data_IF_811689111321
#
_entry.id   IF_811689111321
#
_cell.length_a   1.000
_cell.length_b   1.000
_cell.length_c   1.000
_cell.angle_alpha   90.00
_cell.angle_beta   90.00
_cell.angle_gamma   90.00
#
_symmetry.space_group_name_H-M   'P 1'
#
loop_
_entity.id
_entity.type
_entity.pdbx_description
1 polymer ?
#
# COMPACT_ATOMS: atom_id res chain seq x y z
N UNK A 1 0.11 -11.40 -23.15
CA UNK A 1 1.73 -10.50 -23.43
C UNK A 1 3.07 -11.23 -23.05
N UNK A 2 3.04 -11.22 -21.87
CA UNK A 2 3.97 -11.36 -21.10
C UNK A 2 5.17 -13.18 -21.96
N UNK A 3 4.56 -14.25 -22.05
CA UNK A 3 5.16 -15.37 -22.74
C UNK A 3 5.64 -14.99 -24.32
N UNK A 4 4.91 -14.23 -25.25
CA UNK A 4 4.86 -13.93 -26.38
C UNK A 4 6.48 -12.89 -26.43
N UNK A 5 6.41 -12.21 -25.89
CA UNK A 5 7.98 -10.90 -25.10
C UNK A 5 8.78 -11.96 -24.66
N UNK A 6 8.76 -12.32 -23.84
CA UNK A 6 9.76 -13.57 -23.21
C UNK A 6 10.29 -14.40 -24.69
N UNK A 7 9.74 -14.85 -25.02
CA UNK A 7 10.00 -15.72 -26.64
C UNK A 7 10.60 -14.84 -27.62
N UNK A 8 10.10 -13.78 -28.19
CA UNK A 8 10.34 -12.78 -28.71
C UNK A 8 11.77 -12.10 -28.03
N UNK A 9 12.36 -11.76 -26.84
CA UNK A 9 13.74 -11.52 -26.22
C UNK A 9 14.85 -12.16 -26.55
N UNK A 10 13.86 -13.84 -25.78
CA UNK A 10 15.26 -15.37 -26.18
C UNK A 10 15.33 -15.65 -27.52
N UNK A 11 14.45 -15.50 -28.72
CA UNK A 11 14.85 -15.51 -29.99
C UNK A 11 16.25 -14.38 -30.43
N UNK A 12 16.11 -13.58 -29.69
CA UNK A 12 17.25 -12.47 -30.55
C UNK A 12 18.54 -12.03 -29.73
N UNK A 13 18.31 -12.79 -28.57
CA UNK A 13 19.27 -12.61 -27.72
C UNK A 13 19.48 -11.09 -26.81
N UNK A 14 18.20 -10.39 -26.71
CA UNK A 14 17.46 -9.09 -25.84
C UNK A 14 17.47 -9.34 -24.61
N UNK A 15 18.80 -8.91 -23.38
CA UNK A 15 18.55 -8.70 -22.10
C UNK A 15 16.84 -8.15 -22.01
N UNK A 16 16.64 -8.46 -20.64
CA UNK A 16 15.26 -8.06 -20.38
C UNK A 16 14.75 -8.35 -18.58
N UNK A 17 14.13 -7.40 -18.38
CA UNK A 17 13.50 -7.95 -17.12
C UNK A 17 11.60 -7.92 -16.70
N UNK A 18 11.57 -8.56 -15.55
CA UNK A 18 10.53 -8.78 -15.30
C UNK A 18 9.74 -8.35 -13.97
N UNK A 19 8.93 -8.07 -13.79
CA UNK A 19 8.03 -7.55 -12.80
C UNK A 19 7.14 -8.73 -12.02
N UNK A 20 7.34 -9.13 -10.47
CA UNK A 20 6.01 -9.58 -9.61
C UNK A 20 5.30 -9.07 -8.67
N UNK A 21 4.38 -8.73 -9.30
CA UNK A 21 3.08 -8.25 -8.70
C UNK A 21 1.95 -8.08 -8.19
N UNK A 22 1.83 -9.86 -9.10
CA UNK A 22 0.24 -10.60 -8.91
C UNK A 22 0.89 -11.91 -8.18
N UNK A 23 0.25 -12.25 -7.20
CA UNK A 23 0.48 -13.36 -6.46
C UNK A 23 -1.04 -14.63 -7.11
N UNK A 24 -0.03 -14.89 -8.53
CA UNK A 24 -0.60 -15.29 -9.62
C UNK A 24 -1.16 -17.06 -9.18
N UNK A 25 0.17 -17.88 -8.51
CA UNK A 25 0.18 -18.93 -8.29
C UNK A 25 -1.30 -18.95 -6.80
N UNK A 26 -1.54 -18.37 -6.11
CA UNK A 26 -2.62 -18.21 -5.20
C UNK A 26 -3.42 -18.21 -5.44
N UNK A 27 -3.73 -17.29 -6.40
CA UNK A 27 -4.94 -16.35 -7.81
C UNK A 27 -5.53 -17.76 -8.01
N UNK A 28 -4.58 -18.58 -8.76
CA UNK A 28 -4.55 -19.96 -9.57
C UNK A 28 -5.32 -20.82 -8.66
N UNK A 29 -4.81 -21.28 -7.59
CA UNK A 29 -5.15 -22.08 -6.69
C UNK A 29 -6.16 -21.99 -6.20
N UNK A 30 -6.82 -20.84 -6.16
CA UNK A 30 -7.45 -20.18 -5.65
C UNK A 30 -9.38 -20.54 -6.01
N UNK A 31 -8.83 -20.37 -7.49
CA UNK A 31 -10.16 -20.74 -8.81
C UNK A 31 -10.01 -22.33 -9.42
N UNK A 32 -8.74 -22.94 -9.49
CA UNK A 32 -8.81 -24.24 -9.94
C UNK A 32 -8.02 -25.34 -9.03
N UNK A 33 -8.22 -27.04 -8.95
CA UNK A 33 -7.34 -27.24 -7.94
C UNK A 33 -6.61 -27.75 -8.54
N UNK A 34 -5.78 -26.67 -8.38
CA UNK A 34 -4.12 -26.98 -8.46
C UNK A 34 -3.41 -26.01 -7.63
N UNK A 35 -2.22 -26.61 -7.01
CA UNK A 35 -1.30 -26.44 -5.76
C UNK A 35 -0.70 -25.23 -6.52
N UNK A 36 -0.60 -24.17 -5.49
CA UNK A 36 0.04 -22.95 -5.71
C UNK A 36 1.39 -23.23 -6.04
N UNK A 37 1.63 -24.59 -5.67
CA UNK A 37 3.74 -25.25 -5.89
C UNK A 37 3.51 -25.15 -7.23
N UNK A 38 2.61 -25.59 -8.20
CA UNK A 38 2.46 -25.58 -9.64
C UNK A 38 2.63 -24.14 -10.05
N UNK A 39 2.06 -22.90 -9.80
CA UNK A 39 1.81 -21.92 -9.93
C UNK A 39 3.50 -21.37 -9.97
N UNK A 40 3.56 -21.52 -8.57
CA UNK A 40 5.35 -20.99 -8.44
C UNK A 40 6.39 -21.57 -9.49
N UNK A 41 6.26 -23.22 -9.82
CA UNK A 41 7.43 -23.74 -10.98
C UNK A 41 7.30 -22.67 -11.87
N UNK A 42 5.99 -22.80 -12.38
CA UNK A 42 5.59 -21.57 -13.72
C UNK A 42 6.01 -20.44 -13.87
N UNK A 43 6.03 -19.51 -13.03
CA UNK A 43 6.27 -18.25 -12.55
C UNK A 43 7.78 -18.26 -12.28
N UNK A 44 8.51 -19.56 -12.12
CA UNK A 44 10.09 -19.45 -11.94
C UNK A 44 10.63 -20.21 -13.20
N UNK A 45 10.18 -20.50 -14.04
CA UNK A 45 10.61 -20.98 -15.35
C UNK A 45 10.29 -19.66 -16.29
N UNK A 46 8.95 -18.92 -16.02
CA UNK A 46 8.68 -17.86 -16.67
C UNK A 46 9.58 -16.73 -16.29
N UNK A 47 10.23 -16.24 -15.53
CA UNK A 47 11.37 -15.24 -14.56
C UNK A 47 12.53 -15.79 -14.72
N UNK A 48 13.06 -16.89 -14.93
CA UNK A 48 14.76 -17.67 -15.02
C UNK A 48 15.36 -17.03 -15.88
N UNK A 49 14.97 -16.44 -17.34
CA UNK A 49 15.67 -15.74 -18.43
C UNK A 49 15.97 -14.29 -18.23
N UNK A 50 15.24 -13.80 -17.06
CA UNK A 50 15.20 -12.41 -17.08
C UNK A 50 16.50 -11.93 -16.27
N UNK A 51 16.87 -10.78 -16.86
CA UNK A 51 18.23 -9.93 -15.80
C UNK A 51 17.80 -9.45 -14.66
N UNK A 52 16.73 -9.29 -14.24
CA UNK A 52 16.33 -9.20 -12.63
C UNK A 52 14.35 -9.44 -12.79
N UNK A 53 14.45 -9.73 -11.99
CA UNK A 53 13.06 -9.79 -11.21
C UNK A 53 12.52 -8.57 -10.53
N UNK A 54 11.95 -7.51 -10.38
CA UNK A 54 11.41 -6.37 -10.07
C UNK A 54 10.38 -6.83 -8.65
N UNK A 55 10.49 -6.44 -8.09
CA UNK A 55 9.73 -7.03 -6.91
C UNK A 55 9.60 -5.87 -5.90
N UNK A 56 8.26 -5.45 -5.07
CA UNK A 56 7.48 -4.27 -4.69
C UNK A 56 8.03 -4.05 -3.35
N UNK A 57 7.91 -5.02 -2.74
CA UNK A 57 8.24 -5.34 -1.15
C UNK A 57 8.90 -6.08 -0.70
N UNK A 58 10.05 -6.22 0.28
CA UNK A 58 10.77 -6.82 1.58
C UNK A 58 9.92 -8.37 1.62
N UNK A 59 8.74 -8.60 2.20
CA UNK A 59 8.22 -9.51 2.40
C UNK A 59 7.78 -10.50 0.77
N UNK A 60 7.55 -10.01 -0.08
CA UNK A 60 7.55 -10.73 -1.68
C UNK A 60 8.80 -10.77 -1.84
N UNK A 61 9.81 -10.30 -1.83
CA UNK A 61 11.19 -11.01 -1.95
C UNK A 61 11.43 -12.02 -1.03
N UNK A 62 11.39 -11.42 0.16
CA UNK A 62 11.87 -12.84 0.80
C UNK A 62 11.04 -14.26 0.71
N UNK A 63 9.20 -13.93 0.52
CA UNK A 63 8.56 -14.75 0.02
C UNK A 63 9.44 -15.94 -1.33
N UNK A 64 9.76 -15.05 -2.43
CA UNK A 64 10.19 -15.52 -3.45
C UNK A 64 11.28 -16.19 -3.78
N UNK A 65 12.27 -15.58 -2.53
CA UNK A 65 13.74 -15.83 -2.24
C UNK A 65 13.16 -17.83 -1.76
N UNK A 66 12.62 -17.38 -0.38
CA UNK A 66 12.54 -18.67 0.11
C UNK A 66 11.91 -20.13 -0.94
N UNK A 67 11.01 -19.57 -1.97
CA UNK A 67 10.72 -20.35 -3.37
C UNK A 67 11.22 -20.58 -4.02
N UNK A 68 12.82 -20.26 -3.91
CA UNK A 68 13.94 -20.66 -5.02
C UNK A 68 13.77 -19.25 -6.48
N UNK A 69 13.52 -18.09 -6.40
CA UNK A 69 13.77 -16.91 -7.21
C UNK A 69 15.25 -16.37 -7.18
N UNK A 70 15.70 -16.25 -8.11
CA UNK A 70 17.08 -15.80 -8.33
C UNK A 70 16.95 -14.01 -8.91
N UNK A 71 18.02 -13.02 -9.03
CA UNK A 71 18.20 -11.76 -9.31
C UNK A 71 17.00 -11.09 -9.19
N UNK A 72 15.83 -10.75 -8.11
CA UNK A 72 15.56 -10.25 -7.14
C UNK A 72 15.59 -8.71 -7.14
N UNK A 73 15.33 -7.88 -7.51
CA UNK A 73 15.51 -6.52 -7.65
C UNK A 73 14.50 -5.52 -6.84
N UNK A 74 14.66 -4.55 -6.09
CA UNK A 74 13.80 -3.94 -6.09
C UNK A 74 12.91 -2.91 -7.18
N UNK A 75 11.53 -2.73 -7.02
CA UNK A 75 10.76 -1.91 -7.54
C UNK A 75 9.64 -1.69 -6.78
N UNK A 76 9.84 -0.43 -5.70
CA UNK A 76 8.59 0.08 -4.82
C UNK A 76 7.53 0.52 -5.80
N UNK A 77 6.34 1.10 -5.06
CA UNK A 77 5.30 1.96 -5.75
C UNK A 77 5.79 3.58 -5.32
N UNK A 78 5.35 4.25 -6.00
CA UNK A 78 5.47 5.91 -6.03
C UNK A 78 3.91 6.63 -5.29
N UNK A 79 4.51 7.44 -4.92
CA UNK A 79 3.85 8.16 -4.23
C UNK A 79 3.91 10.13 -4.82
N UNK A 80 2.85 10.44 -5.28
CA UNK A 80 2.88 11.77 -5.56
C UNK A 80 2.96 13.00 -4.69
N UNK A 81 4.50 12.91 -4.02
CA UNK A 81 4.72 13.75 -3.30
C UNK A 81 5.04 15.40 -3.09
N UNK A 82 4.58 15.94 -4.56
CA UNK A 82 4.14 17.29 -4.61
C UNK A 82 2.87 17.67 -4.30
N UNK A 83 1.93 16.44 -4.90
CA UNK A 83 0.34 16.28 -4.09
C UNK A 83 0.36 16.60 -3.00
N UNK A 84 0.25 15.18 -2.06
CA UNK A 84 0.72 14.60 -0.96
C UNK A 84 1.44 15.20 -0.42
N UNK A 85 1.29 16.47 0.77
CA UNK A 85 1.98 17.37 1.73
C UNK A 85 1.12 18.13 2.49
N UNK A 86 2.12 17.84 3.74
CA UNK A 86 1.71 18.42 5.01
C UNK A 86 0.71 20.00 4.76
N UNK A 87 1.65 20.62 4.68
CA UNK A 87 1.11 22.19 3.78
C UNK A 87 -0.04 22.37 3.29
N UNK A 88 -0.90 21.25 2.74
CA UNK A 88 -1.88 21.22 1.62
C UNK A 88 -2.84 22.16 2.50
N UNK A 89 -4.02 22.90 2.04
CA UNK A 89 -4.76 23.69 2.92
C UNK A 89 -5.82 22.21 3.66
N UNK A 90 -6.00 22.57 4.63
CA UNK A 90 -7.32 22.05 5.54
C UNK A 90 -8.43 21.79 5.29
N UNK A 91 -8.68 20.88 4.64
CA UNK A 91 -10.77 20.35 4.40
C UNK A 91 -11.25 20.59 5.28
N UNK A 92 -10.86 19.84 6.64
CA UNK A 92 -11.73 19.42 7.91
C UNK A 92 -11.53 20.38 8.99
N UNK A 93 -12.11 21.35 9.64
CA UNK A 93 -12.69 21.65 10.76
C UNK A 93 -13.59 20.79 11.83
N UNK A 94 -13.02 20.13 12.58
CA UNK A 94 -13.35 19.28 13.36
C UNK A 94 -12.26 19.13 14.87
N UNK A 95 -13.08 18.72 15.87
CA UNK A 95 -12.20 18.39 17.13
C UNK A 95 -11.17 17.13 16.94
N UNK A 96 -10.07 17.77 17.53
CA UNK A 96 -8.99 16.91 16.66
C UNK A 96 -9.03 16.25 18.65
N UNK A 97 -7.70 14.81 17.97
CA UNK A 97 -7.76 14.21 17.31
C UNK A 97 -8.44 13.73 16.40
N UNK A 98 -8.07 14.27 14.52
CA UNK A 98 -8.81 13.56 13.43
C UNK A 98 -8.17 11.91 13.37
N UNK A 99 -8.69 10.66 13.26
CA UNK A 99 -8.59 9.57 12.46
C UNK A 99 -9.21 9.92 11.39
N UNK A 100 -8.81 8.90 10.29
CA UNK A 100 -8.85 9.23 9.18
C UNK A 100 -8.56 7.37 8.58
N UNK A 101 -10.05 7.25 7.91
CA UNK A 101 -9.83 6.32 6.94
C UNK A 101 -9.68 6.51 5.00
N UNK A 102 -8.79 6.02 4.49
CA UNK A 102 -9.01 6.49 3.08
C UNK A 102 -9.22 5.13 2.44
N UNK A 103 -10.40 5.02 1.61
CA UNK A 103 -10.23 4.08 0.42
C UNK A 103 -11.68 3.70 0.23
N UNK A 104 -12.21 1.94 -0.41
CA UNK A 104 -13.10 1.73 -1.15
C UNK A 104 -13.83 1.03 0.64
N UNK A 105 -15.02 1.72 0.63
CA UNK A 105 -15.76 1.44 1.99
C UNK A 105 -16.61 -0.18 1.26
N UNK A 106 -16.20 -1.01 1.65
CA UNK A 106 -16.48 -2.61 1.27
C UNK A 106 -15.76 -3.68 2.44
N UNK A 107 -16.96 -4.63 2.37
CA UNK A 107 -16.38 -5.51 3.43
C UNK A 107 -15.06 -6.39 3.73
N UNK A 108 -14.48 -5.84 2.65
CA UNK A 108 -13.26 -7.05 2.33
C UNK A 108 -12.39 -5.63 2.99
N UNK A 109 -12.53 -4.17 3.20
CA UNK A 109 -11.94 -3.21 4.13
C UNK A 109 -11.66 -3.42 5.11
N UNK A 110 -12.57 -4.06 6.06
CA UNK A 110 -12.70 -4.39 7.89
C UNK A 110 -12.97 -2.89 8.03
N UNK A 111 -14.01 -1.74 7.70
CA UNK A 111 -13.93 -0.54 7.89
C UNK A 111 -14.36 -0.26 9.97
N UNK A 112 -15.66 -1.29 9.52
CA UNK A 112 -16.33 -1.55 10.95
C UNK A 112 -15.38 -1.42 12.53
N UNK A 113 -14.00 -2.25 11.78
CA UNK A 113 -12.67 -2.43 12.80
C UNK A 113 -12.24 -0.79 13.14
N UNK A 114 -12.32 -0.14 12.47
CA UNK A 114 -12.10 1.31 12.98
C UNK A 114 -13.46 1.93 13.57
N UNK A 115 -14.36 2.16 12.93
CA UNK A 115 -15.31 2.82 13.22
C UNK A 115 -15.84 2.21 14.78
N UNK A 116 -15.95 1.14 14.72
CA UNK A 116 -16.11 0.26 16.40
C UNK A 116 -15.02 0.81 17.58
N UNK A 117 -14.18 1.67 17.08
CA UNK A 117 -13.28 1.99 17.98
C UNK A 117 -13.71 3.70 18.87
N UNK A 118 -13.42 3.23 20.62
CA UNK A 118 -14.01 4.64 21.04
C UNK A 118 -12.49 5.30 21.17
N UNK A 119 -12.13 5.98 20.55
CA UNK A 119 -11.69 7.64 20.41
C UNK A 119 -11.95 9.19 20.98
N UNK A 120 -11.17 9.48 21.62
CA UNK A 120 -11.55 10.98 21.62
C UNK A 120 -10.68 11.72 20.75
N UNK A 121 -11.88 12.35 20.24
CA UNK A 121 -11.84 13.21 18.72
C UNK A 121 -12.78 12.54 17.55
N UNK A 122 -12.23 13.42 16.03
CA UNK A 122 -13.23 12.91 15.25
C UNK A 122 -13.54 11.42 14.36
N UNK A 123 -13.74 10.79 14.01
CA UNK A 123 -13.94 9.67 12.84
C UNK A 123 -14.15 10.39 11.42
N UNK A 124 -13.11 9.93 10.05
CA UNK A 124 -13.56 10.70 9.18
C UNK A 124 -13.38 9.35 8.25
N UNK A 125 -14.51 8.94 7.30
CA UNK A 125 -14.10 8.00 6.34
C UNK A 125 -14.21 8.60 4.95
N UNK A 126 -13.35 8.53 4.31
CA UNK A 126 -12.93 9.57 3.06
C UNK A 126 -12.71 8.16 1.78
N UNK A 127 -13.80 8.15 1.18
CA UNK A 127 -14.15 7.09 -0.05
C UNK A 127 -15.50 6.47 -0.14
N UNK A 128 -16.01 5.98 -1.00
CA UNK A 128 -17.37 5.73 -1.45
C UNK A 128 -17.14 4.12 -2.12
N UNK A 129 -18.53 3.79 -1.50
CA UNK A 129 -18.55 2.18 -1.77
C UNK A 129 -19.71 1.20 -1.53
N UNK A 130 -20.29 -0.25 -1.77
CA UNK A 130 -21.32 -0.58 -1.68
C UNK A 130 -21.86 -0.49 -0.16
N UNK A 131 -21.11 -0.12 0.71
CA UNK A 131 -21.39 -0.45 2.32
C UNK A 131 -21.29 0.87 3.16
N UNK A 132 -21.15 2.48 1.82
CA UNK A 132 -21.02 3.57 2.51
C UNK A 132 -22.70 3.90 3.26
N UNK A 133 -23.86 3.84 2.51
CA UNK A 133 -25.09 4.19 2.77
C UNK A 133 -25.39 3.57 4.25
N UNK A 134 -24.96 2.13 4.40
CA UNK A 134 -25.54 1.43 5.59
C UNK A 134 -24.54 2.12 6.78
N UNK A 135 -23.23 1.80 6.49
CA UNK A 135 -22.32 2.64 7.93
C UNK A 135 -22.63 3.98 8.26
N UNK A 136 -22.75 4.71 6.70
CA UNK A 136 -23.00 5.87 7.20
C UNK A 136 -24.00 6.20 8.37
N UNK A 137 -25.38 4.98 7.71
CA UNK A 137 -26.47 4.98 8.88
C UNK A 137 -26.52 4.52 10.29
N UNK A 138 -25.32 3.67 10.25
CA UNK A 138 -24.94 3.05 11.71
C UNK A 138 -24.03 3.91 13.00
N UNK A 139 -22.87 4.28 11.95
CA UNK A 139 -22.09 5.72 12.67
C UNK A 139 -22.60 6.96 12.70
N UNK A 140 -23.75 8.01 12.85
CA UNK A 140 -23.99 9.03 12.50
C UNK A 140 -22.63 9.94 13.06
N UNK A 141 -22.13 9.56 13.88
CA UNK A 141 -21.21 10.20 14.92
C UNK A 141 -19.75 10.24 13.87
N UNK A 142 -19.45 9.51 12.86
CA UNK A 142 -18.60 9.54 11.96
C UNK A 142 -18.46 10.48 10.47
N UNK A 143 -17.90 11.21 10.33
CA UNK A 143 -18.08 11.95 9.02
C UNK A 143 -17.65 10.90 7.59
N UNK A 144 -18.91 10.84 7.27
CA UNK A 144 -18.54 10.56 5.37
C UNK A 144 -18.48 11.26 4.81
N UNK A 145 -17.83 11.83 3.85
CA UNK A 145 -17.22 12.72 3.11
C UNK A 145 -17.08 12.36 1.86
N UNK A 146 -17.67 11.04 1.33
CA UNK A 146 -17.15 10.35 0.25
C UNK A 146 -16.05 10.68 -0.36
N UNK A 147 -15.66 9.71 -1.85
CA UNK A 147 -14.49 9.86 -2.91
C UNK A 147 -13.81 11.29 -3.23
N UNK A 148 -12.52 11.28 -2.92
CA UNK A 148 -11.91 12.84 -2.75
C UNK A 148 -10.93 12.02 -4.26
N UNK A 149 -10.32 12.86 -4.93
CA UNK A 149 -9.36 12.72 -5.83
C UNK A 149 -8.53 14.42 -5.93
N UNK A 150 -7.49 14.80 -6.00
CA UNK A 150 -6.28 15.36 -6.71
C UNK A 150 -6.24 16.70 -5.14
N UNK A 151 -5.93 17.32 -5.70
CA UNK A 151 -5.77 18.24 -4.43
C UNK A 151 -7.22 18.52 -3.15
N UNK A 152 -8.38 18.18 -3.10
CA UNK A 152 -9.58 17.76 -2.12
C UNK A 152 -9.23 16.39 -1.81
N UNK A 153 -8.66 15.32 -2.42
CA UNK A 153 -7.60 14.15 -1.49
C UNK A 153 -6.62 14.74 -0.75
N UNK A 154 -5.76 15.53 -1.38
CA UNK A 154 -4.70 16.07 -0.43
C UNK A 154 -5.02 16.85 1.00
N UNK A 155 -5.63 17.64 0.51
CA UNK A 155 -6.28 18.03 1.65
C UNK A 155 -7.08 17.83 2.51
N UNK A 156 -8.08 16.59 2.41
CA UNK A 156 -8.16 15.32 3.77
C UNK A 156 -7.27 14.96 4.42
N UNK A 157 -5.88 14.63 3.57
CA UNK A 157 -4.99 13.80 4.72
C UNK A 157 -3.81 14.80 5.14
N UNK A 158 -4.11 15.87 4.75
CA UNK A 158 -3.79 17.38 5.42
C UNK A 158 -4.07 17.70 6.45
N UNK A 159 -5.50 17.31 7.03
CA UNK A 159 -6.64 17.64 7.77
C UNK A 159 -6.27 16.31 8.77
N UNK A 160 -5.80 15.33 8.77
CA UNK A 160 -6.01 13.65 9.34
C UNK A 160 -4.67 14.08 10.33
N UNK A 161 -4.73 13.38 11.91
CA UNK A 161 -3.79 13.44 12.80
C UNK A 161 -3.14 11.87 12.13
N UNK A 162 -4.02 10.82 12.26
CA UNK A 162 -3.65 9.34 12.42
C UNK A 162 -4.57 8.75 11.14
N UNK A 163 -3.82 7.40 10.69
CA UNK A 163 -4.35 7.17 9.14
C UNK A 163 -4.93 5.78 9.90
N UNK A 164 -6.01 5.42 10.36
CA UNK A 164 -6.12 4.02 10.68
C UNK A 164 -6.26 3.33 9.05
N UNK A 165 -5.59 2.11 9.45
CA UNK A 165 -5.84 0.95 8.04
C UNK A 165 -6.09 -0.26 8.20
N UNK A 166 -7.67 -0.41 8.92
CA UNK A 166 -8.31 -1.93 9.42
C UNK A 166 -8.46 -3.04 8.10
N UNK A 167 -7.68 -3.29 7.00
CA UNK A 167 -7.78 -4.02 6.21
C UNK A 167 -6.80 -5.15 6.14
N UNK A 168 -6.94 -6.11 6.38
CA UNK A 168 -5.71 -7.13 6.60
C UNK A 168 -5.52 -7.99 5.35
N UNK A 169 -6.03 -7.89 4.13
CA UNK A 169 -5.89 -8.13 2.90
C UNK A 169 -5.49 -7.81 2.11
N UNK A 170 -4.80 -6.31 2.35
CA UNK A 170 -4.00 -5.50 1.07
C UNK A 170 -2.79 -5.28 1.17
N UNK A 171 -1.90 -5.51 -0.11
CA UNK A 171 -0.47 -6.10 -0.38
C UNK A 171 0.01 -5.02 -0.37
N UNK A 172 -0.33 -3.74 -0.37
CA UNK A 172 1.04 -2.32 -0.80
C UNK A 172 0.58 -0.78 -0.10
N UNK A 173 -0.68 -0.79 0.17
CA UNK A 173 -1.63 0.39 0.56
C UNK A 173 -0.59 1.79 0.08
N UNK A 174 -0.86 1.97 -1.49
CA UNK A 174 -0.52 3.26 -1.81
C UNK A 174 -1.33 4.28 -1.22
N UNK A 175 -2.33 4.19 -0.17
CA UNK A 175 -3.28 5.22 0.47
C UNK A 175 -1.80 5.58 1.79
N UNK A 176 -1.55 4.59 2.43
CA UNK A 176 -0.67 4.72 3.31
C UNK A 176 0.75 5.73 2.96
N UNK A 177 1.33 5.55 1.67
CA UNK A 177 1.86 6.65 1.52
C UNK A 177 1.73 7.75 1.27
N UNK A 178 0.78 8.23 0.90
CA UNK A 178 0.07 9.36 0.53
C UNK A 178 -0.66 9.69 1.86
N UNK A 179 -1.34 8.81 3.30
CA UNK A 179 -0.95 9.64 4.51
C UNK A 179 0.45 10.44 4.88
N UNK A 180 1.27 9.38 5.13
CA UNK A 180 2.30 9.41 5.09
C UNK A 180 3.62 10.55 4.52
N UNK A 181 3.29 10.78 3.41
CA UNK A 181 3.54 11.93 2.31
C UNK A 181 2.49 13.30 2.96
N UNK A 182 1.51 13.34 3.67
CA UNK A 182 1.13 14.46 4.21
C UNK A 182 1.22 14.26 6.00
N UNK A 183 2.23 13.38 6.28
CA UNK A 183 2.71 13.26 7.96
C UNK A 183 2.10 13.12 8.21
N UNK A 184 1.01 11.99 8.01
CA UNK A 184 -0.20 11.53 9.22
C UNK A 184 0.83 9.99 9.13
N UNK A 185 0.77 9.84 10.58
CA UNK A 185 1.16 8.37 10.98
C UNK A 185 0.23 7.59 10.42
N UNK A 186 0.33 5.98 10.87
CA UNK A 186 -0.44 4.75 10.36
C UNK A 186 -0.54 3.69 11.39
N UNK A 187 -1.86 3.77 11.85
CA UNK A 187 -1.68 2.43 12.68
C UNK A 187 -2.67 1.67 12.18
N UNK A 188 -2.15 0.29 11.80
CA UNK A 188 -2.90 -0.84 11.16
C UNK A 188 -2.51 -2.27 11.71
N UNK A 189 -3.14 -3.38 11.67
CA UNK A 189 -2.86 -4.59 11.37
C UNK A 189 -1.45 -5.29 11.12
N UNK A 190 -0.76 -6.18 11.75
CA UNK A 190 0.66 -6.53 11.72
C UNK A 190 0.19 -7.76 10.38
N UNK A 191 0.15 -6.93 8.88
CA UNK A 191 -0.11 -8.01 7.75
C UNK A 191 0.41 -7.87 6.62
N UNK A 192 0.97 -8.78 5.63
CA UNK A 192 1.92 -8.40 4.54
C UNK A 192 1.79 -6.84 4.05
N UNK A 193 0.86 -5.96 3.68
CA UNK A 193 0.84 -5.15 3.34
C UNK A 193 1.33 -3.79 4.45
N UNK A 194 0.84 -3.71 5.50
CA UNK A 194 1.29 -2.78 6.57
C UNK A 194 2.87 -3.04 7.00
N UNK A 195 3.14 -4.24 7.05
CA UNK A 195 4.55 -4.59 7.45
C UNK A 195 5.56 -3.75 6.42
N UNK A 196 5.21 -4.28 5.00
CA UNK A 196 6.03 -3.94 3.88
C UNK A 196 6.14 -2.29 3.72
N UNK A 197 5.48 -1.15 4.48
CA UNK A 197 5.11 0.24 4.21
C UNK A 197 5.99 0.79 5.91
N UNK A 198 5.40 0.19 6.95
CA UNK A 198 5.43 0.56 8.80
C UNK A 198 6.47 -0.01 9.09
N UNK A 199 6.30 -1.43 8.96
CA UNK A 199 7.47 -2.19 9.88
C UNK A 199 8.96 -1.53 10.21
N UNK A 200 9.06 -1.51 11.51
CA UNK A 200 10.87 -0.70 11.84
C UNK A 200 11.19 0.88 10.95
N UNK A 201 10.57 1.33 10.39
CA UNK A 201 10.28 2.67 9.76
C UNK A 201 9.95 3.67 10.85
N UNK A 202 9.45 3.42 11.90
CA UNK A 202 8.80 4.29 12.65
C UNK A 202 7.97 5.25 12.85
N UNK A 203 7.00 4.88 11.37
CA UNK A 203 5.90 6.13 10.97
C UNK A 203 4.70 5.30 10.92
N UNK A 204 4.78 4.35 11.71
CA UNK A 204 3.14 4.00 12.50
C UNK A 204 3.35 3.09 13.78
N UNK A 205 2.23 2.75 14.09
CA UNK A 205 2.30 1.56 14.88
C UNK A 205 1.57 -0.05 14.54
N UNK A 206 2.26 -0.92 14.17
CA UNK A 206 1.26 -2.26 13.92
C UNK A 206 0.52 -2.97 15.37
N UNK A 207 -0.40 -3.71 15.47
CA UNK A 207 -0.85 -4.51 16.31
C UNK A 207 -2.45 -5.07 15.97
N UNK A 208 -2.30 -5.90 16.68
CA UNK A 208 -3.83 -7.03 16.67
C UNK A 208 -4.91 -6.20 17.47
N UNK A 209 -4.36 -4.87 18.63
CA UNK A 209 -5.33 -4.08 18.67
C UNK A 209 -5.24 -3.05 18.36
N UNK A 210 -6.18 -2.62 17.19
CA UNK A 210 -5.95 -1.52 16.18
C UNK A 210 -6.21 -0.24 17.28
N UNK A 211 -7.20 -0.32 18.05
CA UNK A 211 -7.25 0.69 18.93
C UNK A 211 -6.24 1.18 19.58
N UNK A 212 -5.80 0.55 20.40
CA UNK A 212 -3.95 0.55 21.22
C UNK A 212 -3.13 1.39 20.17
N UNK A 213 -2.95 0.52 18.73
CA UNK A 213 -1.85 1.29 17.84
C UNK A 213 -2.47 2.64 17.17
N UNK A 214 -4.12 3.33 17.12
CA UNK A 214 -4.14 4.14 17.50
C UNK A 214 -4.07 4.86 17.99
N UNK A 215 -3.92 5.51 19.05
CA UNK A 215 -3.37 5.89 20.67
C UNK A 215 -2.16 5.82 20.42
N UNK A 216 -1.35 5.14 19.46
CA UNK A 216 0.07 5.13 20.32
C UNK A 216 0.59 5.76 18.62
N UNK A 217 0.12 5.49 17.53
CA UNK A 217 0.19 6.09 16.66
C UNK A 217 0.59 7.96 16.42
N UNK A 218 -0.50 8.46 17.27
CA UNK A 218 -0.25 10.00 17.69
C UNK A 218 0.58 10.56 18.43
N UNK A 219 1.83 9.86 18.71
CA UNK A 219 2.61 10.44 19.16
C UNK A 219 3.90 10.22 18.35
N UNK A 220 3.75 9.73 16.92
CA UNK A 220 4.85 9.79 16.03
C UNK A 220 4.83 11.07 15.28
N UNK A 221 5.98 11.51 15.29
CA UNK A 221 6.53 12.52 14.34
C UNK A 221 6.17 12.58 13.16
N UNK A 222 5.36 13.78 12.87
CA UNK A 222 4.59 13.88 11.35
C UNK A 222 6.26 14.44 10.20
N UNK A 223 7.26 14.65 10.65
CA UNK A 223 7.92 15.35 10.28
C UNK A 223 8.89 13.93 9.40
N UNK A 224 9.21 13.56 10.69
CA UNK A 224 9.65 11.45 10.29
C UNK A 224 8.99 10.89 9.38
N UNK A 225 7.34 10.88 9.74
CA UNK A 225 6.66 10.07 8.75
C UNK A 225 6.56 11.26 7.52
N UNK A 226 6.93 12.22 6.58
CA UNK A 226 6.78 12.54 5.50
C UNK A 226 8.13 12.30 4.83
N UNK A 227 9.55 12.26 5.50
CA UNK A 227 10.77 11.75 5.84
C UNK A 227 11.13 10.25 5.01
N UNK A 228 10.19 9.58 5.38
CA UNK A 228 10.27 8.05 4.80
C UNK A 228 9.31 8.11 4.12
N UNK A 229 8.10 8.83 3.35
CA UNK A 229 7.39 8.97 1.76
C UNK A 229 8.18 9.40 0.83
N UNK A 230 9.30 10.51 1.64
CA UNK A 230 9.87 11.22 0.32
C UNK A 230 11.08 10.09 -0.14
N UNK A 231 11.46 8.73 0.48
CA UNK A 231 12.02 7.92 0.16
C UNK A 231 11.52 7.09 -1.38
N UNK A 232 9.74 7.03 -1.56
CA UNK A 232 8.91 6.37 -2.41
C UNK A 232 8.47 7.36 -3.33
N UNK A 233 8.73 8.54 -3.60
CA UNK A 233 8.53 9.23 -4.81
C UNK A 233 8.52 8.80 -5.97
N UNK A 234 7.61 9.55 -6.79
CA UNK A 234 7.49 9.02 -8.48
C UNK A 234 8.69 8.74 -9.14
N UNK A 235 9.77 10.15 -9.01
CA UNK A 235 11.04 10.36 -9.26
C UNK A 235 11.91 8.95 -9.21
N UNK A 236 11.92 8.61 -7.45
CA UNK A 236 12.59 7.53 -6.86
C UNK A 236 12.41 6.08 -7.53
N UNK A 237 10.91 6.14 -7.62
CA UNK A 237 10.43 5.19 -8.38
C UNK A 237 10.72 4.80 -9.79
N UNK A 238 10.97 5.81 -10.76
CA UNK A 238 11.44 6.18 -12.30
C UNK A 238 12.82 5.64 -12.05
N UNK A 239 13.45 6.25 -11.21
CA UNK A 239 14.77 5.81 -10.89
C UNK A 239 15.38 4.26 -11.04
N UNK A 240 14.91 3.59 -9.99
CA UNK A 240 14.72 2.16 -9.86
C UNK A 240 14.36 1.37 -10.95
N UNK A 241 12.84 1.88 -11.77
CA UNK A 241 13.19 1.51 -12.73
C UNK A 241 14.12 1.02 -14.30
N UNK A 242 14.48 2.25 -14.22
CA UNK A 242 15.46 2.64 -15.08
C UNK A 242 16.91 1.80 -14.62
N UNK A 243 17.28 1.97 -13.31
CA UNK A 243 18.93 1.45 -12.94
C UNK A 243 18.03 -0.41 -12.98
N UNK A 244 17.16 -0.85 -12.88
CA UNK A 244 16.95 -2.03 -12.86
C UNK A 244 16.83 -2.79 -14.58
N UNK A 245 16.70 -1.86 -15.41
CA UNK A 245 16.72 -1.81 -17.01
C UNK A 245 18.42 -2.16 -17.64
N UNK A 246 18.61 -3.53 -18.38
CA UNK A 246 19.61 -3.77 -19.23
C UNK A 246 19.71 -2.64 -20.12
N UNK A 247 20.54 -2.36 -20.57
CA UNK A 247 21.11 -1.45 -21.75
C UNK A 247 20.86 -2.76 -23.00
N UNK A 248 20.32 -2.38 -24.34
CA UNK A 248 20.58 -2.92 -25.26
C UNK A 248 22.58 -2.16 -25.69
N UNK A 249 23.36 -2.81 -25.85
CA UNK A 249 24.90 -2.64 -25.93
C UNK A 249 24.77 -2.42 -27.32
#
# INVERSE_FOLDING_TARGET
>A
IGVAVRGYCLKRNLPFTTSYHTRFPEYLSARIPVSADVGYRFMRWFHRPSSGIMVATQSMREELESRGFERLVDWTRGVDTALFRPEAPHALDLPRPVYMYVGRVAVEKNIKAFLDLDLDGSKVVVGDGPQRAELESAYPEVHFVGAKQGEDLAAHYASGDVFVFPSRTDTFGLVMLEALASGMPVAAYPVPGPLDVVDGAGVGILSEDLGSATREAIKIDREHCREHALKFSWANCAQMFRDNLQPLG
#
